data_IF_029117681312
#
_entry.id   IF_029117681312
#
_cell.length_a   1.000
_cell.length_b   1.000
_cell.length_c   1.000
_cell.angle_alpha   90.00
_cell.angle_beta   90.00
_cell.angle_gamma   90.00
#
_symmetry.space_group_name_H-M   'P 1'
#
loop_
_entity.id
_entity.type
_entity.pdbx_description
1 polymer ?
#
# COMPACT_ATOMS: atom_id res chain seq x y z
N UNK A 1 24.97 1.40 -25.48
CA UNK A 1 23.75 1.45 -25.80
C UNK A 1 22.93 1.53 -24.12
N UNK A 2 21.75 2.72 -24.36
CA UNK A 2 20.94 2.75 -22.88
C UNK A 2 20.11 1.60 -22.55
N UNK A 3 20.06 1.43 -21.47
CA UNK A 3 19.37 -0.06 -20.85
C UNK A 3 17.67 0.30 -21.18
N UNK A 4 17.60 1.59 -21.32
CA UNK A 4 16.02 2.23 -21.88
C UNK A 4 15.87 2.27 -23.27
N UNK A 5 17.36 2.09 -23.54
CA UNK A 5 17.10 1.83 -25.39
C UNK A 5 16.67 0.18 -25.42
N UNK A 6 17.32 -0.88 -24.89
CA UNK A 6 17.24 -1.56 -25.12
C UNK A 6 15.87 -2.60 -25.06
N UNK A 7 14.98 -1.77 -23.35
CA UNK A 7 13.65 -2.42 -23.37
C UNK A 7 13.08 -1.43 -24.28
N UNK A 8 13.36 -0.14 -24.66
CA UNK A 8 12.56 -0.08 -26.01
C UNK A 8 12.69 -0.71 -26.98
N UNK A 9 13.41 -1.31 -27.56
CA UNK A 9 13.96 -2.43 -28.59
C UNK A 9 13.02 -3.88 -28.66
N UNK A 10 12.76 -3.81 -27.02
CA UNK A 10 11.87 -5.52 -27.11
C UNK A 10 10.41 -5.36 -28.16
N UNK A 11 9.89 -6.72 -28.29
CA UNK A 11 8.50 -6.79 -28.85
C UNK A 11 7.22 -6.48 -27.86
N UNK A 12 6.28 -5.73 -28.25
CA UNK A 12 5.54 -5.07 -27.54
C UNK A 12 5.04 -6.11 -26.58
N UNK A 13 4.65 -7.57 -26.60
CA UNK A 13 4.44 -8.47 -26.13
C UNK A 13 5.33 -8.94 -25.10
N UNK A 14 6.15 -8.66 -25.34
CA UNK A 14 7.40 -8.67 -24.44
C UNK A 14 7.08 -7.94 -23.16
N UNK A 15 7.28 -6.56 -23.79
CA UNK A 15 7.46 -5.35 -22.44
C UNK A 15 5.74 -5.66 -21.78
N UNK A 16 4.50 -6.25 -21.97
CA UNK A 16 3.83 -6.41 -21.41
C UNK A 16 3.73 -7.51 -20.51
N UNK A 17 4.26 -8.54 -21.26
CA UNK A 17 4.96 -10.01 -19.74
C UNK A 17 5.57 -9.53 -19.06
N UNK A 18 7.08 -8.56 -18.71
CA UNK A 18 7.52 -8.29 -18.08
C UNK A 18 6.87 -6.71 -16.94
N UNK A 19 5.74 -6.38 -17.60
CA UNK A 19 5.42 -5.44 -16.81
C UNK A 19 3.95 -6.32 -15.91
N UNK A 20 3.59 -7.17 -16.11
CA UNK A 20 2.51 -8.06 -15.75
C UNK A 20 3.06 -9.05 -14.80
N UNK A 21 4.81 -9.40 -15.19
CA UNK A 21 5.35 -10.46 -14.42
C UNK A 21 5.58 -9.50 -12.74
N UNK A 22 6.11 -8.16 -13.01
CA UNK A 22 6.32 -7.24 -11.80
C UNK A 22 5.36 -7.41 -11.30
N UNK A 23 4.14 -7.06 -11.55
CA UNK A 23 2.75 -6.46 -10.84
C UNK A 23 2.66 -7.98 -10.15
N UNK A 24 2.59 -8.84 -10.61
CA UNK A 24 2.47 -10.77 -9.97
C UNK A 24 3.09 -10.85 -9.27
N UNK A 25 4.58 -10.25 -9.13
CA UNK A 25 5.67 -10.72 -8.21
C UNK A 25 5.47 -9.51 -7.18
N UNK A 26 4.91 -8.36 -7.37
CA UNK A 26 4.28 -7.22 -6.21
C UNK A 26 3.39 -7.87 -5.36
N UNK A 27 2.35 -8.44 -5.96
CA UNK A 27 0.89 -8.50 -5.40
C UNK A 27 1.12 -9.55 -4.99
N UNK A 28 1.94 -10.70 -4.75
CA UNK A 28 2.48 -11.89 -4.23
C UNK A 28 3.50 -11.41 -2.95
N UNK A 29 4.25 -10.69 -3.51
CA UNK A 29 5.07 -9.98 -1.96
C UNK A 29 4.10 -9.41 -1.10
N UNK A 30 3.57 -8.67 -1.28
CA UNK A 30 2.07 -7.59 -0.64
C UNK A 30 1.33 -8.91 0.19
N UNK A 31 0.90 -9.78 -0.74
CA UNK A 31 -0.12 -10.96 0.20
C UNK A 31 0.68 -11.85 0.69
N UNK A 32 2.20 -12.04 0.47
CA UNK A 32 2.92 -12.62 1.71
C UNK A 32 2.97 -11.64 2.92
N UNK A 33 3.15 -10.66 3.06
CA UNK A 33 3.28 -9.11 3.79
C UNK A 33 2.23 -9.40 4.97
N UNK A 34 0.81 -9.56 4.76
CA UNK A 34 -0.26 -9.45 5.57
C UNK A 34 -0.48 -10.77 5.87
N UNK A 35 -0.38 -12.15 5.18
CA UNK A 35 0.26 -13.09 5.79
C UNK A 35 1.48 -13.69 6.87
N UNK A 36 2.35 -12.61 6.72
CA UNK A 36 3.66 -12.69 7.61
C UNK A 36 3.17 -12.30 8.86
N UNK A 37 2.18 -10.64 8.84
CA UNK A 37 2.16 -10.01 10.18
C UNK A 37 0.53 -11.62 10.60
N UNK A 38 0.27 -11.93 10.33
CA UNK A 38 -0.78 -13.16 10.82
C UNK A 38 -0.05 -13.93 11.10
N UNK A 39 1.18 -15.12 10.35
CA UNK A 39 2.20 -15.81 10.81
C UNK A 39 2.99 -15.57 12.09
N UNK A 40 3.66 -13.76 12.40
CA UNK A 40 4.67 -13.46 12.69
C UNK A 40 3.60 -12.99 14.48
N UNK A 41 2.92 -13.14 14.01
CA UNK A 41 1.87 -12.58 15.59
C UNK A 41 1.63 -11.06 15.87
N UNK A 42 2.09 -10.50 14.64
CA UNK A 42 1.15 -9.09 14.68
C UNK A 42 0.49 -8.85 14.41
N UNK A 43 -0.44 -9.50 14.52
CA UNK A 43 -1.97 -8.97 14.32
C UNK A 43 -2.28 -8.16 15.36
N UNK A 44 -2.56 -7.26 15.31
CA UNK A 44 -2.93 -5.66 15.86
C UNK A 44 -3.97 -5.94 16.79
N UNK A 45 -4.25 -6.88 18.21
CA UNK A 45 -4.90 -7.57 18.88
C UNK A 45 -5.63 -5.79 19.58
N UNK A 46 -6.90 -6.45 19.94
CA UNK A 46 -7.48 -5.19 20.65
C UNK A 46 -6.86 -4.17 21.62
N UNK A 47 -5.96 -4.15 21.92
CA UNK A 47 -4.96 -3.03 22.95
C UNK A 47 -4.47 -2.28 21.84
N UNK A 48 -3.90 -2.03 20.84
CA UNK A 48 -3.54 -1.31 19.57
C UNK A 48 -4.63 -0.80 19.34
N UNK A 49 -6.45 -0.84 18.97
CA UNK A 49 -6.68 0.02 18.96
C UNK A 49 -7.57 0.82 20.06
N UNK A 50 -7.48 0.21 21.43
CA UNK A 50 -7.40 0.60 22.10
C UNK A 50 -6.36 1.83 22.46
N UNK A 51 -5.02 1.50 22.72
CA UNK A 51 -3.70 2.62 22.56
C UNK A 51 -4.36 3.92 21.43
N UNK A 52 -4.58 3.55 19.83
CA UNK A 52 -5.32 4.11 19.32
C UNK A 52 -6.18 5.20 19.57
N UNK A 53 -7.51 5.12 19.96
CA UNK A 53 -8.29 5.67 20.77
C UNK A 53 -7.97 6.81 21.78
N UNK A 54 -6.98 6.11 22.49
CA UNK A 54 -6.77 7.06 23.58
C UNK A 54 -5.38 8.21 23.07
N UNK A 55 -4.82 7.85 21.59
CA UNK A 55 -3.90 9.04 21.42
C UNK A 55 -4.81 9.82 19.77
N UNK A 56 -6.31 8.89 19.61
CA UNK A 56 -6.82 10.07 19.16
C UNK A 56 -7.18 11.19 19.01
N UNK A 57 -6.79 12.69 18.58
CA UNK A 57 -7.23 14.08 18.73
C UNK A 57 -8.63 13.61 18.61
N UNK A 58 -10.00 14.23 19.56
CA UNK A 58 -11.42 14.44 19.14
C UNK A 58 -11.46 15.98 18.55
N UNK A 59 -12.00 15.81 17.15
CA UNK A 59 -11.98 16.66 16.70
C UNK A 59 -13.61 17.25 16.75
N UNK A 60 -13.64 18.43 17.61
CA UNK A 60 -14.60 18.93 17.32
C UNK A 60 -15.13 20.05 16.18
N UNK A 61 -15.63 19.73 15.00
CA UNK A 61 -15.99 20.91 14.33
C UNK A 61 -16.71 21.94 14.91
N UNK A 62 -16.30 23.46 14.76
CA UNK A 62 -17.37 23.88 14.57
C UNK A 62 -17.24 24.92 13.71
N UNK A 63 -18.95 24.76 13.80
CA UNK A 63 -19.36 25.56 12.15
C UNK A 63 -19.22 27.38 12.40
N UNK A 64 -18.91 28.01 11.51
CA UNK A 64 -18.60 29.26 11.39
C UNK A 64 -19.81 29.58 11.56
N UNK A 65 -20.64 30.23 12.23
CA UNK A 65 -22.03 31.40 11.57
C UNK A 65 -21.18 32.24 10.53
N UNK A 66 -22.02 32.50 9.57
CA UNK A 66 -21.90 33.07 8.24
C UNK A 66 -21.86 34.73 9.28
N UNK A 67 -21.07 35.43 8.74
CA UNK A 67 -20.77 36.86 8.96
C UNK A 67 -22.09 37.38 8.17
N UNK A 68 -23.24 37.85 8.64
CA UNK A 68 -23.90 38.61 7.77
C UNK A 68 -22.94 40.26 8.26
#
# INVERSE_FOLDING_TARGET
MSMLQNFRNLSPRTRIGIGVAFLAWGTIGLYISDNAEKKLGLEPTQKDREALEAVLPKFTTVEREGKN
#
